data_IF_693353038577
#
_entry.id   IF_693353038577
#
_cell.length_a   1.000
_cell.length_b   1.000
_cell.length_c   1.000
_cell.angle_alpha   90.00
_cell.angle_beta   90.00
_cell.angle_gamma   90.00
#
_symmetry.space_group_name_H-M   'P 1'
#
loop_
_entity.id
_entity.type
_entity.pdbx_description
1 polymer ?
#
# COMPACT_ATOMS: atom_id res chain seq x y z
N UNK A 1 3.61 -23.68 -6.09
CA UNK A 1 4.21 -23.14 -5.09
C UNK A 1 2.52 -23.20 -4.56
N UNK A 2 2.03 -23.16 -3.38
CA UNK A 2 0.75 -23.51 -2.74
C UNK A 2 0.43 -21.35 -2.66
N UNK A 3 -0.61 -21.08 -3.31
CA UNK A 3 -1.10 -19.66 -2.45
C UNK A 3 -2.20 -20.37 -1.79
N UNK A 4 -2.49 -20.07 -0.61
CA UNK A 4 -3.55 -20.63 0.09
C UNK A 4 -4.17 -19.15 1.00
N UNK A 5 -5.53 -19.20 1.66
CA UNK A 5 -6.08 -18.15 1.93
C UNK A 5 -6.72 -18.41 3.29
N UNK A 6 -6.92 -17.91 4.43
CA UNK A 6 -8.09 -17.50 5.51
C UNK A 6 -8.04 -16.38 6.33
N UNK A 7 -9.43 -16.97 7.20
CA UNK A 7 -9.79 -15.68 7.90
C UNK A 7 -8.78 -14.92 8.81
N UNK A 8 -8.47 -14.07 9.33
CA UNK A 8 -8.07 -13.71 10.55
C UNK A 8 -8.92 -12.77 11.16
N UNK A 9 -9.90 -12.98 12.16
CA UNK A 9 -10.66 -12.29 13.16
C UNK A 9 -10.12 -10.95 13.43
N UNK A 10 -10.64 -9.72 13.39
CA UNK A 10 -10.65 -8.49 13.33
C UNK A 10 -11.43 -7.77 14.72
N UNK A 11 -11.47 -6.43 14.33
CA UNK A 11 -12.25 -5.59 15.54
C UNK A 11 -13.08 -5.44 14.42
N UNK A 12 -14.92 -4.95 15.15
CA UNK A 12 -16.02 -4.32 14.55
C UNK A 12 -16.41 -5.74 13.73
N UNK A 13 -16.42 -6.69 14.11
CA UNK A 13 -17.52 -7.94 13.45
C UNK A 13 -16.74 -7.91 12.17
N UNK A 14 -15.32 -6.98 11.71
CA UNK A 14 -14.73 -7.52 10.57
C UNK A 14 -13.63 -9.35 10.76
N UNK A 15 -13.78 -9.22 9.68
CA UNK A 15 -12.67 -10.26 9.53
C UNK A 15 -12.02 -10.59 8.08
N UNK A 16 -10.54 -10.38 8.10
CA UNK A 16 -9.65 -10.10 6.91
C UNK A 16 -9.68 -11.53 6.29
N UNK A 17 -9.57 -11.25 4.75
CA UNK A 17 -9.13 -12.75 4.31
C UNK A 17 -7.63 -12.51 4.10
N UNK A 18 -7.10 -13.18 4.35
CA UNK A 18 -5.71 -12.88 3.94
C UNK A 18 -5.43 -13.90 3.25
N UNK A 19 -4.51 -13.62 2.24
CA UNK A 19 -3.85 -14.42 1.23
C UNK A 19 -2.17 -14.69 1.41
N UNK A 20 -1.89 -15.80 1.22
CA UNK A 20 -0.50 -16.53 1.66
C UNK A 20 0.37 -17.26 0.57
N UNK A 21 1.44 -17.00 0.96
CA UNK A 21 2.40 -17.85 -0.33
C UNK A 21 4.01 -17.56 0.35
N UNK A 22 3.46 -19.25 0.71
CA UNK A 22 4.73 -19.67 1.44
C UNK A 22 6.40 -20.69 0.40
N UNK A 23 7.17 -20.35 1.00
CA UNK A 23 7.77 -20.93 0.50
C UNK A 23 8.60 -22.42 0.29
N UNK A 24 8.97 -23.56 -0.59
CA UNK A 24 9.12 -24.82 -0.08
C UNK A 24 10.01 -24.96 1.12
N UNK A 25 11.18 -23.89 0.88
CA UNK A 25 12.50 -24.21 1.89
C UNK A 25 11.60 -23.58 3.39
N UNK A 26 13.04 -23.76 4.53
CA UNK A 26 12.37 -22.54 5.20
C UNK A 26 12.48 -21.11 5.33
N UNK A 27 11.81 -20.48 6.08
CA UNK A 27 11.23 -19.18 5.36
C UNK A 27 12.12 -18.14 6.17
N UNK A 28 12.98 -17.33 5.11
CA UNK A 28 14.15 -16.50 5.26
C UNK A 28 13.74 -15.30 5.67
N UNK A 29 12.43 -14.51 5.19
CA UNK A 29 11.84 -13.37 6.11
C UNK A 29 10.42 -13.53 5.13
N UNK A 30 9.84 -12.63 6.21
CA UNK A 30 8.20 -12.33 5.78
C UNK A 30 8.21 -10.56 5.28
N UNK A 31 7.40 -10.97 4.21
CA UNK A 31 6.91 -9.83 3.50
C UNK A 31 5.36 -9.92 3.89
N UNK A 32 5.00 -8.72 4.63
CA UNK A 32 3.56 -8.26 5.13
C UNK A 32 3.30 -6.93 4.11
N UNK A 33 2.29 -7.30 2.93
CA UNK A 33 1.88 -6.85 2.16
C UNK A 33 0.76 -5.55 2.35
N UNK A 34 0.47 -4.18 1.69
CA UNK A 34 -0.60 -3.19 2.15
C UNK A 34 -1.05 -2.74 0.45
N UNK A 35 -2.31 -3.88 -0.21
CA UNK A 35 -2.40 -3.22 -1.23
C UNK A 35 -2.93 -1.43 -1.29
N UNK A 36 -3.14 -1.14 -2.83
CA UNK A 36 -3.91 -0.32 -2.95
C UNK A 36 -5.63 0.21 -2.95
N UNK A 37 -5.75 1.56 -3.28
CA UNK A 37 -6.96 1.93 -3.49
C UNK A 37 -8.07 0.77 -4.49
N UNK A 38 -9.51 0.01 -4.06
CA UNK A 38 -9.90 -0.36 -5.01
C UNK A 38 -9.62 -1.02 -6.27
N UNK A 39 -8.77 -2.09 -5.17
CA UNK A 39 -8.10 -3.23 -5.52
C UNK A 39 -8.07 -4.09 -4.65
N UNK A 40 -7.30 -5.37 -4.37
CA UNK A 40 -7.68 -6.59 -3.82
C UNK A 40 -5.67 -7.28 -3.59
N UNK A 41 -5.73 -7.71 -2.42
CA UNK A 41 -4.57 -8.68 -2.55
C UNK A 41 -4.46 -10.10 -3.58
N UNK A 42 -5.11 -10.60 -3.89
CA UNK A 42 -4.69 -11.53 -4.66
C UNK A 42 -4.34 -11.32 -6.27
N UNK A 43 -4.24 -9.62 -6.16
CA UNK A 43 -3.41 -9.23 -7.75
C UNK A 43 -2.12 -9.59 -7.77
N UNK A 44 -1.66 -9.49 -6.51
CA UNK A 44 -0.09 -9.80 -6.08
C UNK A 44 0.53 -10.96 -6.35
N UNK A 45 -0.07 -11.98 -6.65
CA UNK A 45 0.03 -13.33 -6.99
C UNK A 45 1.30 -13.72 -7.55
N UNK A 46 1.38 -12.56 -8.69
CA UNK A 46 3.09 -12.94 -9.46
C UNK A 46 4.52 -12.73 -8.73
N UNK A 47 3.95 -11.38 -7.71
CA UNK A 47 4.93 -11.13 -6.71
C UNK A 47 4.75 -12.06 -6.03
N UNK A 48 4.33 -12.74 -5.30
CA UNK A 48 4.41 -13.95 -4.45
C UNK A 48 4.82 -14.90 -4.30
N UNK A 49 4.68 -15.49 -5.99
CA UNK A 49 5.26 -16.43 -6.46
C UNK A 49 6.76 -16.12 -6.37
N UNK A 50 7.22 -14.67 -7.02
CA UNK A 50 8.52 -14.61 -6.92
C UNK A 50 9.58 -15.04 -6.02
N UNK A 51 8.47 -14.03 -4.83
CA UNK A 51 8.90 -14.07 -3.34
C UNK A 51 9.04 -15.68 -2.68
N UNK A 52 8.55 -16.44 -2.56
CA UNK A 52 8.12 -17.98 -2.28
C UNK A 52 9.11 -18.52 -3.32
N UNK A 53 9.56 -18.63 -4.88
CA UNK A 53 10.74 -19.23 -5.26
C UNK A 53 12.01 -18.92 -4.22
N UNK A 54 12.06 -17.21 -4.10
CA UNK A 54 13.49 -16.91 -3.69
C UNK A 54 13.34 -16.90 -2.08
N UNK A 55 12.55 -17.78 -1.21
CA UNK A 55 12.58 -18.41 0.24
C UNK A 55 12.18 -17.19 0.87
N UNK A 56 11.22 -16.30 0.74
CA UNK A 56 10.77 -15.33 1.50
C UNK A 56 8.91 -15.82 1.67
N UNK A 57 8.07 -15.64 2.64
CA UNK A 57 6.98 -16.05 3.06
C UNK A 57 6.48 -14.16 2.11
N UNK A 58 5.34 -14.18 1.94
CA UNK A 58 4.49 -13.09 1.33
C UNK A 58 3.06 -13.24 2.39
N UNK A 59 2.42 -12.62 3.03
CA UNK A 59 1.34 -11.84 3.73
C UNK A 59 0.83 -10.84 3.22
N UNK A 60 -0.95 -11.16 2.74
CA UNK A 60 -0.90 -10.12 2.36
C UNK A 60 -2.83 -10.22 2.70
N UNK A 61 -3.45 -9.21 3.75
CA UNK A 61 -4.59 -9.02 3.84
C UNK A 61 -5.37 -8.34 2.31
N UNK A 62 -6.60 -8.79 2.42
CA UNK A 62 -7.76 -7.47 1.59
C UNK A 62 -8.12 -6.72 2.70
N UNK A 63 -7.50 -5.39 2.33
CA UNK A 63 -8.27 -4.35 3.73
C UNK A 63 -9.45 -4.21 3.42
N UNK A 64 -9.96 -3.93 4.73
CA UNK A 64 -11.38 -3.35 5.04
C UNK A 64 -11.67 -2.68 3.65
N UNK A 65 -13.08 -3.09 3.94
CA UNK A 65 -14.13 -2.46 2.34
C UNK A 65 -13.39 -2.70 0.79
N UNK A 66 -12.36 -3.94 1.28
CA UNK A 66 -11.78 -4.27 -0.20
C UNK A 66 -12.13 -5.75 -0.56
N UNK A 67 -11.85 -6.31 -1.45
CA UNK A 67 -11.75 -7.67 -1.78
C UNK A 67 -12.69 -8.48 -1.35
N UNK A 68 -12.57 -9.52 -1.00
CA UNK A 68 -13.19 -10.87 0.08
C UNK A 68 -13.72 -10.41 1.23
N UNK A 69 -12.92 -9.35 2.38
CA UNK A 69 -13.14 -8.71 3.66
C UNK A 69 -14.23 -7.81 3.61
N UNK A 70 -14.28 -7.17 1.76
CA UNK A 70 -15.63 -6.50 2.38
C UNK A 70 -17.15 -7.39 1.48
N UNK A 71 -16.67 -8.39 1.66
CA UNK A 71 -18.08 -9.69 1.33
C UNK A 71 -18.86 -9.57 2.91
N UNK A 72 -17.94 -9.41 4.10
CA UNK A 72 -18.57 -9.18 5.17
C UNK A 72 -19.02 -7.76 5.72
N UNK A 73 -18.71 -6.96 4.90
CA UNK A 73 -18.64 -5.58 5.38
C UNK A 73 -19.66 -4.77 4.16
N UNK A 74 -18.70 -3.34 3.93
CA UNK A 74 -19.24 -2.20 2.73
C UNK A 74 -18.01 -2.15 1.53
N UNK A 75 -17.96 -2.74 0.77
CA UNK A 75 -17.27 -2.73 -0.96
C UNK A 75 -16.93 -0.61 -0.86
N UNK A 76 -15.64 -0.48 -0.49
CA UNK A 76 -15.73 0.71 -0.18
C UNK A 76 -15.67 1.68 0.92
N UNK A 77 -15.56 0.93 1.98
CA UNK A 77 -15.74 1.51 3.26
C UNK A 77 -14.76 1.19 4.48
N UNK A 78 -13.87 1.51 5.08
CA UNK A 78 -13.23 0.77 6.14
C UNK A 78 -14.25 0.35 7.33
N UNK A 79 -14.15 1.45 7.89
CA UNK A 79 -15.31 1.04 9.18
C UNK A 79 -16.27 2.22 9.12
N UNK A 80 -17.00 1.88 9.73
CA UNK A 80 -18.30 3.38 10.16
C UNK A 80 -17.50 4.43 10.78
N UNK A 81 -16.85 4.19 11.83
CA UNK A 81 -16.39 5.32 12.83
C UNK A 81 -14.69 5.17 12.83
N UNK A 82 -13.78 5.82 13.00
CA UNK A 82 -12.05 5.48 12.76
C UNK A 82 -11.30 4.62 12.08
N UNK A 83 -11.95 4.71 10.66
CA UNK A 83 -11.90 3.68 9.60
C UNK A 83 -10.21 3.80 9.65
N UNK A 84 -9.60 4.71 9.82
CA UNK A 84 -8.46 5.01 9.52
C UNK A 84 -7.30 4.01 10.39
N UNK A 85 -7.61 4.42 11.76
CA UNK A 85 -7.30 3.12 12.79
C UNK A 85 -7.44 2.07 12.85
N UNK A 86 -8.72 1.93 12.26
CA UNK A 86 -8.89 0.23 11.93
C UNK A 86 -7.93 -0.14 10.84
N UNK A 87 -8.04 0.67 10.18
CA UNK A 87 -7.66 -0.60 9.05
C UNK A 87 -5.95 -0.47 9.28
N UNK A 88 -5.21 0.15 9.96
CA UNK A 88 -3.51 0.44 10.45
C UNK A 88 -3.26 -0.90 11.35
N UNK A 89 -4.41 -0.56 12.20
CA UNK A 89 -4.16 -1.39 13.60
C UNK A 89 -4.49 -3.05 12.46
N UNK A 90 -5.31 -3.30 11.61
CA UNK A 90 -5.26 -4.51 10.92
C UNK A 90 -4.08 -5.02 10.35
N UNK A 91 -3.31 -4.06 9.80
CA UNK A 91 -1.62 -4.43 9.63
C UNK A 91 -1.09 -5.10 10.64
N UNK A 92 -1.38 -3.85 11.60
CA UNK A 92 -0.38 -4.60 13.07
C UNK A 92 -0.85 -5.89 13.31
N UNK A 93 -2.50 -6.23 13.35
CA UNK A 93 -2.86 -7.32 13.97
C UNK A 93 -2.15 -8.90 13.10
N UNK A 94 -2.02 -8.64 11.81
CA UNK A 94 -1.26 -9.31 10.77
C UNK A 94 -0.12 -9.90 10.83
N UNK A 95 0.35 -8.29 11.32
CA UNK A 95 2.12 -8.63 11.74
C UNK A 95 2.20 -9.32 13.07
N UNK A 96 1.53 -9.31 14.16
CA UNK A 96 1.42 -9.94 15.21
C UNK A 96 1.03 -11.52 14.76
N UNK A 97 -0.22 -11.32 14.38
CA UNK A 97 -0.23 -13.13 13.79
C UNK A 97 0.79 -13.94 12.93
N UNK A 98 1.69 -12.95 12.27
CA UNK A 98 3.12 -13.37 11.30
C UNK A 98 4.24 -13.98 12.35
N UNK A 99 4.43 -12.83 13.25
CA UNK A 99 5.67 -13.17 14.26
C UNK A 99 4.89 -14.35 15.44
N UNK A 100 3.87 -14.24 15.68
CA UNK A 100 3.43 -15.53 16.56
C UNK A 100 3.80 -17.15 15.59
N UNK A 101 3.76 -16.99 13.87
CA UNK A 101 3.29 -18.47 13.06
C UNK A 101 5.05 -18.40 12.93
N UNK A 102 6.47 -17.03 13.12
CA UNK A 102 7.54 -17.14 12.82
C UNK A 102 8.04 -16.59 13.40
N UNK A 103 8.57 -17.02 14.57
CA UNK A 103 8.65 -16.31 15.98
C UNK A 103 11.00 -16.20 15.23
N UNK A 104 11.39 -15.28 15.89
CA UNK A 104 12.58 -14.80 15.45
C UNK A 104 12.68 -15.02 13.87
N UNK A 105 12.00 -14.39 12.64
CA UNK A 105 12.07 -14.22 11.35
C UNK A 105 11.78 -13.07 11.16
N UNK A 106 12.86 -12.13 10.46
CA UNK A 106 12.91 -10.83 10.02
C UNK A 106 11.48 -11.08 9.26
N UNK A 107 10.84 -9.16 9.49
CA UNK A 107 9.84 -8.96 8.75
C UNK A 107 9.68 -7.59 8.07
N UNK A 108 9.41 -8.07 6.73
CA UNK A 108 9.65 -6.82 6.18
C UNK A 108 8.07 -5.87 5.48
N UNK A 109 7.48 -4.45 5.36
CA UNK A 109 6.90 -4.35 4.98
C UNK A 109 6.49 -3.26 3.52
N UNK A 110 5.85 -4.17 3.04
CA UNK A 110 5.79 -3.27 1.79
C UNK A 110 4.03 -2.84 1.43
N UNK A 111 3.86 -1.41 1.15
CA UNK A 111 2.95 -0.28 0.91
C UNK A 111 2.85 -0.30 -0.68
N UNK A 112 1.80 -0.72 -1.39
CA UNK A 112 1.62 -0.03 -2.68
C UNK A 112 0.19 1.34 -2.39
N UNK A 113 0.51 2.12 -3.54
CA UNK A 113 -0.67 3.55 -3.11
C UNK A 113 -1.41 3.47 -2.65
N UNK A 114 -2.25 3.70 -1.46
CA UNK A 114 -3.15 3.85 -0.52
C UNK A 114 -2.56 3.09 1.01
N UNK A 115 -2.26 1.45 0.02
CA UNK A 115 -1.01 0.78 1.02
C UNK A 115 0.18 1.29 1.14
N UNK A 116 0.51 2.10 0.37
CA UNK A 116 1.76 2.69 1.18
C UNK A 116 1.91 3.80 2.44
N UNK A 117 0.50 4.45 2.24
CA UNK A 117 0.39 5.80 3.33
C UNK A 117 -0.13 4.69 4.84
N UNK A 118 -1.41 3.61 4.26
CA UNK A 118 -1.29 2.72 5.62
C UNK A 118 0.30 2.18 6.43
N UNK A 119 0.86 2.28 5.03
CA UNK A 119 1.94 1.24 6.00
C UNK A 119 2.97 2.45 6.73
N UNK A 120 2.74 3.90 5.87
CA UNK A 120 3.73 4.55 6.76
C UNK A 120 2.82 5.13 7.96
N UNK A 121 1.57 5.12 8.31
CA UNK A 121 1.12 5.04 9.17
C UNK A 121 1.77 3.90 10.25
N UNK A 122 1.86 2.84 10.10
CA UNK A 122 2.43 2.03 10.85
C UNK A 122 3.65 2.05 11.45
N UNK A 123 4.47 2.69 10.65
CA UNK A 123 5.81 3.04 10.85
C UNK A 123 6.27 3.69 11.91
N UNK A 124 5.16 4.46 11.77
CA UNK A 124 5.32 6.15 13.24
C UNK A 124 5.70 5.01 14.21
N UNK A 125 4.71 3.80 14.80
CA UNK A 125 4.78 3.56 16.21
C UNK A 125 5.59 1.97 16.16
N UNK A 126 6.00 1.54 15.16
CA UNK A 126 6.49 -0.15 14.87
C UNK A 126 7.38 -0.15 13.84
N UNK A 127 7.60 0.83 13.11
CA UNK A 127 9.22 0.96 12.48
C UNK A 127 10.27 0.11 13.28
N UNK A 128 10.71 0.31 14.98
CA UNK A 128 11.81 -0.58 15.17
C UNK A 128 11.76 -2.45 15.27
N UNK A 129 10.48 -2.79 14.77
CA UNK A 129 10.28 -4.08 14.92
C UNK A 129 10.27 -4.78 13.53
N UNK A 130 10.62 -3.72 12.71
CA UNK A 130 10.83 -4.26 10.89
C UNK A 130 12.09 -4.09 10.52
N UNK A 131 12.46 -5.29 9.56
CA UNK A 131 13.93 -5.36 9.16
C UNK A 131 13.78 -4.22 8.10
N UNK A 132 13.15 -4.00 7.41
CA UNK A 132 12.52 -2.93 6.24
C UNK A 132 11.46 -2.27 6.00
N UNK A 133 11.46 -1.92 5.08
CA UNK A 133 9.77 -1.16 4.44
C UNK A 133 10.23 -0.49 2.42
N UNK A 134 9.15 -0.97 1.97
CA UNK A 134 8.97 -1.21 0.42
C UNK A 134 7.71 -0.21 0.64
N UNK A 135 7.76 1.39 0.00
CA UNK A 135 6.60 2.19 -0.40
C UNK A 135 6.61 2.30 -1.80
N UNK A 136 5.82 1.56 -2.55
CA UNK A 136 5.38 1.93 -3.99
C UNK A 136 3.76 2.55 -4.45
N UNK A 137 4.79 3.50 -5.58
CA UNK A 137 3.68 4.42 -6.15
C UNK A 137 2.86 5.13 -4.99
N UNK A 138 3.65 5.50 -3.90
CA UNK A 138 3.63 6.38 -3.19
C UNK A 138 4.09 8.24 -3.44
N UNK A 139 3.16 8.85 -2.68
CA UNK A 139 3.73 10.92 -2.84
C UNK A 139 3.85 11.15 -1.11
N UNK A 140 4.19 12.57 -0.95
CA UNK A 140 4.52 13.26 0.07
C UNK A 140 3.88 14.67 -0.76
N UNK A 141 3.33 15.17 0.36
CA UNK A 141 2.45 16.78 -0.09
C UNK A 141 2.45 17.34 1.75
N UNK A 142 2.35 18.26 1.48
CA UNK A 142 2.25 19.28 2.46
C UNK A 142 0.83 19.02 2.94
N UNK A 143 0.63 18.50 4.78
CA UNK A 143 -0.31 18.26 5.37
C UNK A 143 -1.83 19.31 5.41
N UNK A 144 -1.10 20.50 5.29
CA UNK A 144 -2.55 21.69 4.75
C UNK A 144 -3.29 21.25 3.85
N UNK A 145 -2.96 20.83 2.01
CA UNK A 145 -3.65 20.43 1.22
C UNK A 145 -4.39 19.33 1.82
N UNK A 146 -4.01 18.07 2.32
CA UNK A 146 -4.95 16.97 3.18
C UNK A 146 -6.09 17.71 3.72
N UNK A 147 -5.81 18.52 4.27
CA UNK A 147 -7.04 19.55 5.41
C UNK A 147 -7.83 20.28 4.77
N UNK A 148 -7.11 20.83 3.70
CA UNK A 148 -8.04 21.32 2.49
C UNK A 148 -9.28 20.23 1.42
N UNK A 149 -8.48 19.37 1.40
CA UNK A 149 -9.31 18.52 0.36
C UNK A 149 -10.63 17.61 1.22
N UNK A 150 -10.31 17.63 2.75
CA UNK A 150 -11.10 16.99 3.94
C UNK A 150 -12.41 17.87 3.95
N UNK A 151 -12.26 18.96 3.90
CA UNK A 151 -13.55 19.91 3.85
C UNK A 151 -14.31 19.32 3.02
N UNK A 152 -13.83 19.34 1.83
CA UNK A 152 -14.80 19.42 0.26
C UNK A 152 -15.36 17.67 0.57
N UNK A 153 -14.39 16.93 1.31
CA UNK A 153 -15.01 15.05 1.59
C UNK A 153 -15.97 15.20 2.66
N UNK A 154 -16.08 16.25 3.55
CA UNK A 154 -16.80 16.50 4.52
C UNK A 154 -18.10 17.33 4.11
N UNK A 155 -18.25 18.57 3.34
CA UNK A 155 -19.34 18.92 2.03
C UNK A 155 -20.67 17.78 1.47
N UNK A 156 -19.47 16.85 0.44
CA UNK A 156 -19.89 15.55 0.01
C UNK A 156 -20.64 14.43 0.88
N UNK A 157 -19.93 14.27 2.21
CA UNK A 157 -20.70 13.66 3.36
C UNK A 157 -22.00 13.74 3.86
N UNK A 158 -22.03 15.27 3.68
CA UNK A 158 -22.80 15.85 4.66
C UNK A 158 -24.21 16.14 3.32
N UNK A 159 -23.86 16.28 2.04
CA UNK A 159 -24.68 16.12 1.52
C UNK A 159 -25.21 14.88 0.75
N UNK A 160 -24.30 13.56 0.69
CA UNK A 160 -24.80 12.34 -0.12
C UNK A 160 -24.86 11.00 1.22
N UNK A 161 -24.21 11.77 2.57
CA UNK A 161 -24.01 10.57 3.38
C UNK A 161 -22.69 9.87 3.55
N UNK A 162 -22.21 9.15 4.80
CA UNK A 162 -21.17 8.92 4.70
C UNK A 162 -21.09 7.76 3.88
N UNK A 163 -21.68 6.88 3.84
CA UNK A 163 -21.88 5.86 2.69
C UNK A 163 -22.11 6.34 1.16
N UNK A 164 -21.89 7.52 0.66
CA UNK A 164 -22.58 8.48 -0.45
C UNK A 164 -21.05 7.97 -1.07
N UNK A 165 -21.04 7.91 -2.68
CA UNK A 165 -19.89 7.50 -3.59
C UNK A 165 -19.80 8.90 -4.06
N UNK A 166 -19.24 9.74 -3.78
CA UNK A 166 -19.16 11.07 -4.66
C UNK A 166 -18.32 11.00 -6.17
N UNK A 167 -19.00 11.57 -6.90
CA UNK A 167 -18.67 11.62 -8.64
C UNK A 167 -17.53 12.68 -8.60
N UNK A 168 -17.87 13.68 -7.64
CA UNK A 168 -16.91 15.26 -7.10
C UNK A 168 -15.43 14.59 -7.13
N UNK A 169 -15.60 13.72 -5.68
CA UNK A 169 -14.39 13.79 -4.81
C UNK A 169 -13.30 12.45 -5.54
N UNK A 170 -14.08 12.00 -6.72
CA UNK A 170 -13.70 10.74 -7.99
C UNK A 170 -13.00 11.38 -8.74
N UNK A 171 -13.73 12.59 -9.04
CA UNK A 171 -13.50 13.32 -10.36
C UNK A 171 -12.02 14.25 -9.65
N UNK A 172 -12.10 14.72 -9.11
CA UNK A 172 -10.99 15.69 -8.08
C UNK A 172 -9.33 14.89 -7.74
N UNK A 173 -9.94 13.56 -7.53
CA UNK A 173 -8.87 12.49 -6.88
C UNK A 173 -8.44 11.46 -8.54
N UNK A 174 -8.98 11.08 -9.18
CA UNK A 174 -8.71 10.26 -10.47
C UNK A 174 -9.01 10.76 -11.67
N UNK A 175 -9.83 11.72 -11.79
CA UNK A 175 -10.01 12.43 -13.17
C UNK A 175 -9.64 12.93 -14.05
N UNK A 176 -7.91 13.10 -13.62
CA UNK A 176 -7.11 13.87 -14.36
C UNK A 176 -5.95 12.87 -14.18
N UNK A 177 -6.17 11.93 -13.70
CA UNK A 177 -4.70 10.65 -13.96
C UNK A 177 -4.88 10.19 -15.78
N UNK A 178 -6.08 10.14 -16.54
CA UNK A 178 -6.03 10.00 -17.26
C UNK A 178 -5.46 10.25 -18.82
N UNK A 179 -5.41 11.82 -17.92
CA UNK A 179 -5.27 13.19 -19.28
C UNK A 179 -3.87 13.31 -19.77
N UNK A 180 -2.74 12.51 -19.05
CA UNK A 180 -1.06 12.52 -20.08
C UNK A 180 -1.16 11.14 -20.88
N UNK A 181 -2.02 10.57 -20.98
CA UNK A 181 -2.18 8.92 -21.78
C UNK A 181 -3.08 8.77 -22.75
N UNK A 182 -3.31 10.18 -23.18
CA UNK A 182 -4.47 10.57 -24.50
C UNK A 182 -4.13 9.77 -25.70
N UNK A 183 -4.35 9.13 -26.65
CA UNK A 183 -5.41 9.02 -26.62
C UNK A 183 -5.86 7.65 -25.76
N UNK A 184 -7.10 7.94 -24.77
CA UNK A 184 -7.11 6.70 -23.62
C UNK A 184 -7.83 5.28 -24.21
N UNK A 185 -7.64 4.06 -23.83
CA UNK A 185 -8.40 2.74 -23.89
C UNK A 185 -9.38 2.47 -22.90
N UNK A 186 -9.26 3.30 -21.93
CA UNK A 186 -10.21 2.93 -20.42
C UNK A 186 -9.90 3.99 -19.89
N UNK A 187 -11.04 4.20 -18.78
CA UNK A 187 -10.87 4.67 -17.37
C UNK A 187 -9.47 4.76 -16.50
N UNK A 188 -8.83 3.79 -17.06
CA UNK A 188 -7.74 2.93 -16.25
C UNK A 188 -6.12 2.99 -16.57
N UNK A 189 -6.05 3.32 -18.43
CA UNK A 189 -4.67 3.26 -19.19
C UNK A 189 -3.33 4.24 -17.96
N UNK A 190 -3.70 5.11 -16.76
CA UNK A 190 -2.60 5.91 -16.16
C UNK A 190 -2.55 4.16 -14.54
N UNK A 191 -2.94 3.27 -15.04
CA UNK A 191 -1.89 2.42 -14.22
C UNK A 191 -1.00 1.80 -14.43
N UNK A 192 -1.12 1.27 -15.97
CA UNK A 192 0.12 0.27 -16.37
C UNK A 192 0.00 0.40 -17.98
N UNK A 193 1.83 0.75 -18.38
CA UNK A 193 1.70 0.64 -20.22
C UNK A 193 1.00 -0.64 -20.59
N UNK A 194 0.92 -1.83 -19.91
CA UNK A 194 0.57 -3.27 -20.17
C UNK A 194 -0.99 -3.43 -20.13
N UNK A 195 -1.03 -3.17 -21.78
CA UNK A 195 -2.90 -3.07 -22.00
C UNK A 195 -4.00 -4.14 -21.38
N UNK A 196 -3.09 -5.29 -21.24
CA UNK A 196 -3.56 -6.88 -20.60
C UNK A 196 -3.98 -6.50 -18.82
N UNK A 197 -2.29 -5.90 -18.26
CA UNK A 197 -2.64 -5.38 -16.88
C UNK A 197 -3.91 -4.78 -16.54
N UNK A 198 -4.23 -3.82 -17.61
CA UNK A 198 -4.95 -2.76 -17.51
C UNK A 198 -6.84 -3.82 -17.72
N UNK A 199 -6.38 -4.61 -18.47
CA UNK A 199 -7.87 -5.20 -18.97
C UNK A 199 -8.47 -6.50 -17.58
N UNK A 200 -7.06 -6.90 -17.00
CA UNK A 200 -7.57 -7.49 -15.78
C UNK A 200 -7.75 -6.64 -14.52
N UNK A 201 -7.73 -5.43 -14.63
CA UNK A 201 -7.87 -4.60 -13.14
C UNK A 201 -10.08 -4.25 -13.84
N UNK A 202 -9.66 -3.60 -15.21
CA UNK A 202 -11.24 -3.42 -15.98
C UNK A 202 -12.20 -4.64 -15.24
N UNK A 203 -11.94 -5.87 -15.90
CA UNK A 203 -13.18 -6.71 -16.05
C UNK A 203 -13.07 -6.96 -14.60
N UNK A 204 -12.29 -6.96 -13.76
CA UNK A 204 -12.51 -7.89 -11.94
C UNK A 204 -13.44 -6.75 -11.54
N UNK A 205 -14.60 -7.54 -11.40
CA UNK A 205 -15.46 -6.68 -10.03
C UNK A 205 -15.26 -6.39 -8.51
N UNK A 206 -14.12 -6.70 -8.36
CA UNK A 206 -13.71 -6.20 -7.04
C UNK A 206 -11.94 -5.33 -7.15
N UNK A 207 -12.09 -4.75 -8.29
CA UNK A 207 -10.96 -3.31 -8.83
C UNK A 207 -12.24 -2.52 -9.25
N UNK A 208 -11.73 -1.10 -9.05
CA UNK A 208 -12.26 0.04 -10.19
C UNK A 208 -13.32 0.75 -9.53
N UNK A 209 -14.09 0.37 -8.14
CA UNK A 209 -14.92 0.61 -7.12
C UNK A 209 -14.54 2.20 -6.98
N UNK A 210 -16.11 2.48 -6.87
CA UNK A 210 -16.07 3.94 -6.06
C UNK A 210 -15.98 3.64 -4.45
N UNK A 211 -15.27 4.87 -4.10
CA UNK A 211 -14.74 4.67 -2.56
C UNK A 211 -16.01 5.37 -1.63
N UNK A 212 -16.73 5.14 -0.27
CA UNK A 212 -17.60 6.28 0.14
C UNK A 212 -17.08 7.42 1.04
N UNK A 213 -17.94 8.08 0.86
CA UNK A 213 -17.36 9.46 1.33
C UNK A 213 -16.29 9.33 2.77
N UNK A 214 -16.59 8.26 3.58
CA UNK A 214 -16.33 8.14 5.20
C UNK A 214 -14.70 7.74 5.08
N UNK A 215 -14.47 6.92 3.38
CA UNK A 215 -13.49 6.38 3.35
C UNK A 215 -12.61 7.22 2.96
N UNK A 216 -12.99 8.19 2.52
CA UNK A 216 -12.06 9.36 1.69
C UNK A 216 -12.13 10.62 2.76
N UNK A 217 -12.57 10.60 3.84
CA UNK A 217 -12.49 11.46 5.48
C UNK A 217 -11.64 10.94 6.13
N UNK A 218 -11.31 9.44 6.42
CA UNK A 218 -10.62 8.63 6.69
C UNK A 218 -9.16 8.57 6.31
N UNK A 219 -8.99 8.19 4.79
CA UNK A 219 -7.79 8.53 4.06
C UNK A 219 -7.01 9.76 4.14
N UNK A 220 -8.14 11.06 3.86
CA UNK A 220 -7.55 12.51 4.27
C UNK A 220 -7.05 12.68 5.64
N UNK A 221 -7.68 12.27 6.60
CA UNK A 221 -6.48 12.49 7.88
C UNK A 221 -5.30 11.99 8.20
N UNK A 222 -5.41 10.32 7.38
CA UNK A 222 -4.04 9.62 8.07
C UNK A 222 -3.28 10.14 6.92
N UNK A 223 -3.78 11.20 6.08
CA UNK A 223 -2.46 11.68 4.54
C UNK A 223 -2.17 12.87 5.73
N UNK A 224 -3.03 13.22 6.16
CA UNK A 224 -2.77 14.85 6.72
C UNK A 224 -1.84 14.31 8.57
N UNK A 225 -1.99 13.25 8.80
CA UNK A 225 -1.03 12.57 10.23
C UNK A 225 0.30 12.20 9.14
N UNK A 226 0.23 11.27 8.35
CA UNK A 226 1.59 11.02 8.06
C UNK A 226 2.66 11.80 7.51
N UNK A 227 1.92 12.98 6.84
CA UNK A 227 3.24 14.31 6.42
C UNK A 227 3.32 15.66 7.08
N UNK A 228 3.00 15.49 8.30
CA UNK A 228 3.69 16.10 9.16
C UNK A 228 5.10 15.84 9.56
N UNK A 229 6.28 16.40 9.29
CA UNK A 229 7.84 15.75 10.25
C UNK A 229 8.22 15.72 11.43
N UNK A 230 7.07 15.91 12.37
CA UNK A 230 7.37 15.74 13.85
C UNK A 230 6.44 14.17 13.68
N UNK A 231 6.11 13.68 13.17
CA UNK A 231 5.27 12.32 12.69
C UNK A 231 6.35 11.59 11.86
N UNK A 232 6.89 11.86 10.86
CA UNK A 232 7.57 11.02 10.14
C UNK A 232 9.27 10.68 10.90
N UNK A 233 9.42 11.93 11.46
CA UNK A 233 10.54 11.88 12.99
C UNK A 233 10.42 10.49 13.80
N UNK A 234 9.03 9.55 14.01
CA UNK A 234 8.86 8.40 14.62
C UNK A 234 9.25 6.96 14.35
N UNK A 235 9.79 7.47 12.76
CA UNK A 235 9.81 5.97 12.16
C UNK A 235 11.60 5.98 12.63
N UNK A 236 12.45 4.77 12.76
CA UNK A 236 13.27 4.63 13.33
C UNK A 236 14.58 5.06 11.88
N UNK A 237 15.52 5.64 12.47
CA UNK A 237 15.96 6.06 11.62
C UNK A 237 17.54 5.44 10.87
N UNK A 238 17.50 4.09 11.54
CA UNK A 238 18.12 2.97 11.18
C UNK A 238 17.32 1.80 10.50
N UNK A 239 15.87 1.82 9.80
CA UNK A 239 15.07 0.82 9.11
C UNK A 239 15.37 1.60 7.98
N UNK A 240 15.77 -0.23 6.86
CA UNK A 240 16.19 0.28 5.32
C UNK A 240 14.79 0.34 5.00
N UNK A 241 14.37 1.85 3.97
CA UNK A 241 13.07 2.09 3.63
C UNK A 241 13.81 1.91 2.22
N UNK A 242 12.98 1.50 0.92
CA UNK A 242 12.94 1.81 -0.38
C UNK A 242 11.35 2.21 -0.75
N UNK A 243 12.02 3.27 -2.01
CA UNK A 243 10.92 4.14 -2.07
C UNK A 243 10.81 3.74 -3.74
N UNK A 244 9.99 3.16 -4.32
CA UNK A 244 9.60 2.95 -6.10
C UNK A 244 8.36 3.80 -6.57
N UNK A 245 8.40 3.55 -7.54
CA UNK A 245 7.35 4.44 -8.99
C UNK A 245 7.88 4.59 -10.09
N UNK A 246 6.71 4.23 -10.67
CA UNK A 246 6.62 5.03 -12.03
C UNK A 246 7.32 6.47 -12.31
N UNK A 247 8.16 6.95 -13.60
CA UNK A 247 8.21 8.48 -14.08
C UNK A 247 7.29 9.00 -14.01
N UNK A 248 5.99 8.37 -15.24
CA UNK A 248 4.47 8.52 -15.58
C UNK A 248 3.94 8.36 -14.25
N UNK A 249 4.09 7.95 -13.13
CA UNK A 249 2.65 7.40 -12.03
C UNK A 249 2.42 9.29 -12.00
N UNK A 250 0.64 9.43 -12.41
CA UNK A 250 -0.01 10.77 -11.71
C UNK A 250 0.00 10.69 -10.25
N UNK A 251 0.31 9.34 -9.67
CA UNK A 251 0.02 9.79 -8.14
C UNK A 251 1.61 10.55 -7.63
N UNK A 252 2.23 10.06 -7.96
CA UNK A 252 3.46 10.69 -7.83
C UNK A 252 3.94 11.67 -8.49
N UNK A 253 3.40 12.32 -9.80
CA UNK A 253 3.20 13.45 -10.63
C UNK A 253 5.06 13.78 -10.89
N UNK A 254 6.00 12.51 -10.95
CA UNK A 254 7.40 12.28 -10.99
C UNK A 254 8.29 12.96 -9.81
N UNK A 255 7.60 14.08 -9.41
CA UNK A 255 8.68 14.42 -8.33
C UNK A 255 8.21 14.45 -6.70
N UNK A 256 6.57 14.17 -6.46
CA UNK A 256 6.05 13.62 -5.09
C UNK A 256 6.60 12.57 -4.52
N UNK A 257 7.20 11.40 -5.63
CA UNK A 257 7.95 10.38 -5.05
C UNK A 257 9.46 10.50 -4.18
N UNK A 258 10.06 11.66 -5.31
CA UNK A 258 11.46 12.31 -4.64
C UNK A 258 11.28 13.25 -3.27
N UNK A 259 10.01 13.82 -3.48
CA UNK A 259 9.79 14.58 -1.63
C UNK A 259 9.33 13.50 -0.79
N UNK A 260 8.92 12.21 -0.96
CA UNK A 260 8.88 11.39 0.10
C UNK A 260 10.14 11.14 0.64
N UNK A 261 11.06 10.64 -0.55
CA UNK A 261 12.32 9.88 0.06
C UNK A 261 12.98 11.24 0.81
N UNK A 262 13.45 12.57 -0.03
CA UNK A 262 13.80 13.77 0.89
C UNK A 262 12.99 13.62 2.31
N UNK A 263 11.80 13.96 2.23
CA UNK A 263 11.07 14.02 3.94
C UNK A 263 11.13 12.72 4.80
N UNK A 264 11.60 11.70 4.19
CA UNK A 264 12.13 10.25 5.39
C UNK A 264 14.00 10.60 5.40
N UNK A 265 14.44 11.02 4.34
CA UNK A 265 16.19 11.43 4.98
C UNK A 265 15.97 12.39 5.96
N UNK A 266 15.17 13.73 5.74
CA UNK A 266 15.54 14.41 6.50
C UNK A 266 14.98 14.25 7.84
N UNK A 267 14.66 13.34 8.28
CA UNK A 267 14.48 12.31 9.76
C UNK A 267 15.65 12.06 10.28
N UNK A 268 16.51 12.00 9.62
CA UNK A 268 17.92 11.77 10.18
C UNK A 268 17.96 9.73 9.35
N UNK A 269 16.90 8.98 8.70
CA UNK A 269 17.25 7.75 8.29
C UNK A 269 17.99 8.41 6.93
N UNK A 270 19.73 7.61 6.87
CA UNK A 270 20.53 6.86 5.90
C UNK A 270 19.69 5.91 4.83
N UNK A 271 18.89 5.16 5.28
CA UNK A 271 18.89 3.89 4.40
C UNK A 271 17.90 4.38 3.60
N UNK A 272 17.35 5.48 3.42
CA UNK A 272 16.53 5.64 2.00
C UNK A 272 17.03 5.76 0.69
N UNK A 273 16.79 4.32 -0.20
CA UNK A 273 17.31 4.53 -1.39
C UNK A 273 15.57 4.81 -2.59
N UNK A 274 16.09 5.45 -3.17
CA UNK A 274 14.86 5.93 -4.34
C UNK A 274 15.28 5.08 -5.52
N UNK A 275 14.09 4.43 -6.01
CA UNK A 275 14.10 4.15 -7.43
C UNK A 275 13.00 4.65 -8.30
N UNK A 276 13.29 5.04 -9.37
CA UNK A 276 12.08 5.89 -10.80
C UNK A 276 12.27 4.63 -11.78
N UNK A 277 11.41 4.26 -12.20
CA UNK A 277 11.27 3.59 -13.31
C UNK A 277 10.72 4.15 -14.89
N UNK A 278 11.52 4.09 -15.71
CA UNK A 278 11.79 4.89 -16.78
C UNK A 278 10.10 4.70 -17.31
N UNK A 279 9.50 5.80 -18.02
CA UNK A 279 8.07 5.72 -18.80
C UNK A 279 7.28 4.77 -17.49
N UNK A 280 7.71 4.12 -16.61
CA UNK A 280 5.98 3.16 -15.91
C UNK A 280 5.24 4.24 -15.29
N UNK A 281 4.00 3.61 -15.30
CA UNK A 281 2.83 4.21 -14.43
C UNK A 281 2.88 4.10 -13.30
N UNK A 282 1.52 3.92 -12.58
CA UNK A 282 1.29 3.81 -11.38
C UNK A 282 1.93 2.49 -10.85
N UNK A 283 1.28 1.45 -11.28
CA UNK A 283 1.48 -0.36 -10.77
C UNK A 283 2.70 -0.88 -11.44
N UNK A 284 4.03 -0.01 -10.69
CA UNK A 284 5.21 -0.77 -11.37
C UNK A 284 5.33 -2.44 -10.89
N UNK A 285 4.70 -3.09 -10.58
CA UNK A 285 4.61 -4.73 -10.32
C UNK A 285 3.61 -5.07 -11.56
N UNK A 286 2.73 -4.64 -12.17
CA UNK A 286 2.25 -4.60 -13.46
C UNK A 286 2.58 -4.12 -14.72
N UNK A 287 4.14 -3.04 -14.54
CA UNK A 287 4.14 -2.57 -16.09
C UNK A 287 4.87 -3.62 -16.74
N UNK A 288 5.17 -3.24 -17.97
CA UNK A 288 5.60 -3.88 -19.30
C UNK A 288 7.24 -4.91 -18.40
N UNK A 289 7.89 -3.61 -17.93
CA UNK A 289 9.58 -4.29 -16.91
C UNK A 289 8.87 -4.82 -15.47
N UNK A 290 7.91 -5.10 -15.25
CA UNK A 290 7.91 -6.01 -14.22
C UNK A 290 8.81 -7.27 -13.50
N UNK A 291 9.15 -7.48 -14.50
CA UNK A 291 10.42 -8.88 -14.17
C UNK A 291 11.76 -8.01 -13.34
N UNK A 292 11.89 -6.47 -13.84
CA UNK A 292 12.89 -5.49 -13.62
C UNK A 292 12.82 -5.52 -12.14
N UNK A 293 11.41 -4.43 -11.93
CA UNK A 293 10.77 -4.72 -10.82
C UNK A 293 10.96 -5.15 -10.24
N UNK A 294 10.79 -6.49 -10.05
CA UNK A 294 10.40 -7.87 -9.05
C UNK A 294 11.98 -8.21 -8.69
N UNK A 295 12.88 -8.63 -9.19
CA UNK A 295 14.24 -8.52 -9.42
C UNK A 295 15.24 -7.35 -8.80
N UNK A 296 14.69 -6.56 -8.86
CA UNK A 296 15.08 -5.22 -7.85
C UNK A 296 14.52 -5.55 -6.23
N UNK A 297 13.39 -5.89 -6.11
CA UNK A 297 12.65 -5.61 -4.97
C UNK A 297 13.65 -6.75 -4.19
N UNK A 298 13.50 -8.21 -4.85
CA UNK A 298 14.21 -9.25 -4.59
C UNK A 298 15.88 -8.92 -4.50
N UNK A 299 16.45 -8.10 -4.86
CA UNK A 299 17.89 -7.80 -4.58
C UNK A 299 17.93 -7.36 -3.53
N UNK A 300 17.34 -5.68 -3.03
CA UNK A 300 17.01 -5.12 -2.03
C UNK A 300 16.76 -6.00 -0.98
N UNK A 301 15.76 -6.87 -0.86
CA UNK A 301 15.50 -7.64 0.23
C UNK A 301 16.44 -8.51 0.78
N UNK A 302 17.23 -9.19 -0.25
CA UNK A 302 18.68 -9.70 0.57
C UNK A 302 19.70 -8.48 0.60
N UNK A 303 19.49 -7.69 0.64
CA UNK A 303 20.85 -6.24 0.58
C UNK A 303 20.34 -6.13 2.28
N UNK A 304 18.77 -6.01 2.45
CA UNK A 304 18.53 -5.11 3.52
C UNK A 304 19.02 -6.41 4.92
N UNK A 305 18.49 -7.81 4.45
CA UNK A 305 18.85 -8.76 5.56
C UNK A 305 20.12 -8.99 5.54
N UNK A 306 21.81 -8.53 4.94
CA UNK A 306 22.58 -8.60 5.17
C UNK A 306 22.94 -7.70 6.09
N UNK A 307 22.04 -6.38 6.40
CA UNK A 307 22.20 -5.49 6.91
C UNK A 307 22.36 -5.82 8.86
N UNK A 308 21.86 -7.16 9.17
CA UNK A 308 21.89 -7.96 10.08
C UNK A 308 20.72 -7.36 11.36
N UNK A 309 19.88 -6.62 11.08
CA UNK A 309 18.99 -5.53 12.32
C UNK A 309 18.75 -6.76 13.34
N UNK A 310 18.80 -6.42 14.39
CA UNK A 310 18.35 -7.90 15.28
C UNK A 310 16.87 -7.96 15.43
N UNK A 311 16.00 -8.96 15.66
CA UNK A 311 14.76 -9.29 15.49
C UNK A 311 14.24 -8.68 16.52
N UNK A 312 13.19 -7.44 16.84
CA UNK A 312 12.86 -7.27 18.23
C UNK A 312 11.65 -8.13 18.23
N UNK A 313 10.88 -8.83 19.38
CA UNK A 313 9.94 -9.04 19.99
C UNK A 313 8.92 -7.91 20.66
N UNK A 314 7.98 -7.58 19.81
CA UNK A 314 7.30 -6.64 20.78
C UNK A 314 6.52 -7.12 21.84
#
# INVERSE_FOLDING_TARGET
>A
MPHDAFWLPASEHCSLHVHQWLPATPVKAVVLLAHGMAEHAGRYQRLGRALSEAGFALFAADQRGHGRTAELGSLGLFARHHGWNAVVNDLGLLAQHIGQQYPGTPLFLFGHSMGSYIAQAYLLHHSASLHGAILSGSNYQPAALYRVARLIARLEAWRQGPQGKSALIEWLSFGSFNKAFKPNRTAFDWLSRDPAEVDLYVSDPLCGFRCSNQLWLDLLQGLAQISQPSNLAQIDPNLPMLVIGGECDPVSAGKRLTHLADALRATGNRHVQLRVYPEARHEVLNETNRDEVTADILGWLEQALALGRPVRSE
#
